data_IF_019541922739
#
_entry.id   IF_019541922739
#
_cell.length_a   1.000
_cell.length_b   1.000
_cell.length_c   1.000
_cell.angle_alpha   90.00
_cell.angle_beta   90.00
_cell.angle_gamma   90.00
#
_symmetry.space_group_name_H-M   'P 1'
#
loop_
_entity.id
_entity.type
_entity.pdbx_description
1 polymer ?
#
# COMPACT_ATOMS: atom_id res chain seq x y z
N UNK A 1 -18.99 -26.79 5.83
CA UNK A 1 -18.19 -25.19 6.04
C UNK A 1 -16.32 -25.55 5.93
N UNK A 2 -15.83 -25.21 4.79
CA UNK A 2 -13.90 -25.19 5.11
C UNK A 2 -14.11 -23.76 5.57
N UNK A 3 -12.89 -24.19 6.86
CA UNK A 3 -12.33 -23.53 7.82
C UNK A 3 -10.98 -23.12 6.98
N UNK A 4 -11.10 -21.96 5.91
CA UNK A 4 -9.72 -21.08 5.93
C UNK A 4 -8.29 -21.00 7.20
N UNK A 5 -7.63 -22.16 6.76
CA UNK A 5 -6.15 -22.27 7.51
C UNK A 5 -5.50 -20.94 6.96
N UNK A 6 -5.27 -19.99 7.78
CA UNK A 6 -4.80 -18.81 7.60
C UNK A 6 -3.31 -19.42 8.68
N UNK A 7 -2.61 -19.48 7.46
CA UNK A 7 -0.80 -20.06 7.44
C UNK A 7 0.09 -18.48 8.17
N UNK A 8 -0.12 -18.13 9.82
CA UNK A 8 0.74 -17.49 10.42
C UNK A 8 2.07 -17.58 9.80
N UNK A 9 2.70 -17.01 9.41
CA UNK A 9 4.68 -16.94 9.54
C UNK A 9 4.90 -16.78 11.00
N UNK A 10 4.55 -17.38 11.28
CA UNK A 10 5.28 -17.84 12.75
C UNK A 10 6.39 -18.55 13.14
N UNK A 11 7.60 -18.22 13.17
CA UNK A 11 9.03 -18.29 13.60
C UNK A 11 9.47 -19.68 12.96
N UNK A 12 10.32 -20.13 12.28
CA UNK A 12 11.13 -20.80 12.78
C UNK A 12 11.17 -21.93 12.54
N UNK A 13 11.17 -22.93 11.68
CA UNK A 13 11.94 -24.45 11.91
C UNK A 13 11.58 -25.76 10.66
N UNK A 14 10.76 -24.82 9.48
CA UNK A 14 10.29 -25.96 8.82
C UNK A 14 10.26 -25.63 7.01
N UNK A 15 11.92 -25.26 6.76
CA UNK A 15 11.77 -25.16 5.06
C UNK A 15 13.41 -25.80 4.47
N UNK A 16 12.36 -27.16 4.23
CA UNK A 16 13.35 -28.18 3.01
C UNK A 16 12.83 -26.95 1.87
N UNK A 17 14.17 -27.36 1.42
CA UNK A 17 14.82 -26.65 0.06
C UNK A 17 13.54 -25.97 -1.21
N UNK A 18 13.64 -24.86 -0.82
CA UNK A 18 13.14 -24.11 -2.24
C UNK A 18 14.49 -23.23 -2.66
N UNK A 19 14.92 -23.40 -3.34
CA UNK A 19 16.03 -22.61 -4.26
C UNK A 19 15.72 -21.27 -3.35
N UNK A 20 16.31 -20.23 -3.32
CA UNK A 20 16.36 -18.59 -2.68
C UNK A 20 16.35 -18.09 -4.04
N UNK A 21 14.91 -17.48 -3.99
CA UNK A 21 15.07 -16.45 -5.31
C UNK A 21 15.69 -15.33 -4.89
N UNK A 22 17.27 -15.47 -4.86
CA UNK A 22 17.93 -13.86 -5.16
C UNK A 22 17.57 -13.20 -6.17
N UNK A 23 17.07 -11.63 -5.34
CA UNK A 23 16.49 -10.83 -5.82
C UNK A 23 14.95 -10.92 -6.27
N UNK A 24 14.26 -11.64 -5.77
CA UNK A 24 13.18 -11.18 -5.05
C UNK A 24 12.60 -9.95 -4.65
N UNK A 25 11.73 -9.31 -5.54
CA UNK A 25 11.18 -8.04 -4.77
C UNK A 25 9.75 -8.57 -3.87
N UNK A 26 9.71 -8.02 -3.00
CA UNK A 26 8.52 -8.07 -2.07
C UNK A 26 7.69 -6.75 -2.04
N UNK A 27 6.55 -6.69 -2.72
CA UNK A 27 5.32 -5.73 -1.90
C UNK A 27 4.79 -5.77 -0.50
N UNK A 28 4.79 -4.53 -0.01
CA UNK A 28 4.35 -4.53 1.54
C UNK A 28 3.54 -3.74 1.41
N UNK A 29 2.51 -3.91 1.72
CA UNK A 29 0.54 -3.13 2.09
C UNK A 29 0.83 -3.15 3.74
N UNK A 30 0.91 -1.76 4.33
CA UNK A 30 -0.29 -2.26 5.22
C UNK A 30 -1.61 -1.11 5.49
N UNK A 31 -2.54 -1.73 6.15
CA UNK A 31 -3.64 -0.85 5.81
C UNK A 31 -3.81 -0.54 7.46
N UNK A 32 -4.89 0.68 7.63
CA UNK A 32 -5.79 0.78 9.29
C UNK A 32 -7.43 0.63 8.84
N UNK A 33 -8.01 -0.41 9.69
CA UNK A 33 -9.18 -0.64 9.71
C UNK A 33 -9.29 -0.56 11.13
N UNK A 34 -10.45 0.61 11.29
CA UNK A 34 -10.54 1.39 12.52
C UNK A 34 -9.23 1.81 13.29
N UNK A 35 -9.17 1.04 15.05
CA UNK A 35 -8.27 1.40 15.67
C UNK A 35 -6.92 0.33 15.23
N UNK A 36 -7.15 -1.17 14.30
CA UNK A 36 -5.94 -1.89 14.35
C UNK A 36 -5.44 -1.80 12.74
N UNK A 37 -4.31 -1.91 13.02
CA UNK A 37 -3.22 -1.73 11.60
C UNK A 37 -2.72 -3.60 11.09
N UNK A 38 -2.89 -4.07 10.13
CA UNK A 38 -2.89 -4.87 9.69
C UNK A 38 -1.91 -4.89 8.27
N UNK A 39 -0.60 -5.97 8.48
CA UNK A 39 0.68 -5.74 6.96
C UNK A 39 -0.05 -7.17 6.39
N UNK A 40 0.59 -7.17 5.25
CA UNK A 40 0.32 -7.84 3.89
C UNK A 40 1.80 -7.91 2.95
N UNK A 41 2.06 -9.00 2.52
CA UNK A 41 3.34 -8.80 2.20
C UNK A 41 2.60 -9.73 0.51
N UNK A 42 3.62 -9.64 -0.71
CA UNK A 42 3.47 -10.64 -1.82
C UNK A 42 4.71 -10.43 -2.53
N UNK A 43 5.14 -11.62 -2.95
CA UNK A 43 6.32 -12.41 -3.80
C UNK A 43 6.03 -12.84 -5.16
N UNK A 44 5.74 -12.34 -6.13
CA UNK A 44 5.84 -13.41 -7.50
C UNK A 44 6.59 -14.23 -7.85
N UNK A 45 8.13 -13.46 -7.54
CA UNK A 45 8.81 -14.25 -7.61
C UNK A 45 9.09 -15.69 -6.54
N UNK A 46 8.35 -15.54 -6.00
CA UNK A 46 8.83 -16.72 -4.48
C UNK A 46 7.52 -17.61 -4.69
N UNK A 47 6.29 -17.06 -5.69
CA UNK A 47 5.17 -18.09 -6.20
C UNK A 47 4.36 -17.35 -5.06
N UNK A 48 3.83 -16.10 -4.43
CA UNK A 48 3.39 -15.51 -4.12
C UNK A 48 2.46 -14.22 -4.04
N UNK A 49 1.76 -14.63 -4.87
CA UNK A 49 0.92 -13.80 -6.12
C UNK A 49 -0.62 -13.36 -5.22
N UNK A 50 -0.55 -13.72 -3.89
CA UNK A 50 -1.77 -13.36 -3.44
C UNK A 50 -1.52 -12.84 -1.99
N UNK A 51 -2.12 -11.17 -1.35
CA UNK A 51 -1.80 -10.72 -0.44
C UNK A 51 -2.01 -12.12 0.89
N UNK A 52 -0.12 -12.35 1.58
CA UNK A 52 -0.43 -13.19 2.82
C UNK A 52 0.00 -11.80 3.83
N UNK A 53 -0.40 -12.51 4.78
CA UNK A 53 -0.62 -11.43 5.98
C UNK A 53 0.61 -11.48 7.12
N UNK A 54 1.23 -10.61 7.32
CA UNK A 54 2.39 -10.84 8.30
C UNK A 54 2.66 -9.77 9.43
N UNK A 55 3.15 -9.77 10.58
CA UNK A 55 3.02 -8.58 11.39
C UNK A 55 3.73 -7.38 11.24
N UNK A 56 2.48 -6.32 11.89
CA UNK A 56 2.70 -5.24 11.41
C UNK A 56 4.72 -4.33 12.09
N UNK A 57 5.28 -5.10 13.34
CA UNK A 57 6.33 -4.52 13.73
C UNK A 57 7.44 -5.02 12.26
N UNK A 58 7.28 -6.07 11.96
CA UNK A 58 7.87 -7.46 10.49
C UNK A 58 7.96 -5.91 9.35
N UNK A 59 6.69 -6.25 9.29
CA UNK A 59 6.46 -4.88 7.96
C UNK A 59 7.06 -3.30 8.18
N UNK A 60 7.22 -3.05 8.90
CA UNK A 60 7.66 -1.54 9.60
C UNK A 60 8.88 -1.61 9.43
N UNK A 61 9.76 -2.58 9.97
CA UNK A 61 11.11 -2.58 9.98
C UNK A 61 11.58 -3.19 8.98
N UNK A 62 11.14 -3.86 7.84
CA UNK A 62 11.16 -4.16 6.55
C UNK A 62 11.19 -3.18 5.49
N UNK A 63 10.10 -2.36 5.59
CA UNK A 63 10.28 -0.75 4.91
C UNK A 63 11.49 -0.33 5.15
N UNK A 64 11.27 -0.09 6.91
CA UNK A 64 12.66 0.85 6.82
C UNK A 64 14.38 0.50 6.07
N UNK A 65 14.20 -0.96 6.58
CA UNK A 65 15.39 -1.76 6.39
C UNK A 65 15.45 -1.32 4.46
N UNK A 66 14.43 -1.51 3.62
CA UNK A 66 14.66 -1.67 2.19
C UNK A 66 14.78 -3.30 2.00
N UNK A 67 15.05 -4.10 2.68
CA UNK A 67 15.14 -5.26 2.58
C UNK A 67 14.10 -6.13 3.57
N UNK A 68 14.08 -7.75 3.31
CA UNK A 68 13.36 -8.75 4.18
C UNK A 68 13.82 -10.21 3.88
N UNK A 69 13.84 -10.89 5.09
CA UNK A 69 13.90 -11.96 4.94
C UNK A 69 12.38 -12.79 5.31
N UNK A 70 11.91 -13.79 4.79
CA UNK A 70 10.60 -14.58 4.81
C UNK A 70 11.11 -15.99 4.63
N UNK A 71 9.76 -17.06 5.38
CA UNK A 71 10.52 -18.60 4.77
C UNK A 71 11.11 -18.78 3.23
N UNK A 72 11.30 -19.23 2.82
CA UNK A 72 11.38 -19.38 1.40
C UNK A 72 11.58 -18.00 0.60
N UNK A 73 12.49 -16.89 1.33
CA UNK A 73 12.98 -15.72 0.61
C UNK A 73 14.16 -14.94 1.44
N UNK A 74 14.78 -14.89 0.96
CA UNK A 74 16.13 -14.28 1.63
C UNK A 74 16.49 -13.08 0.75
N UNK A 75 16.79 -12.04 1.30
CA UNK A 75 17.34 -10.87 1.36
C UNK A 75 16.29 -9.72 -0.22
N UNK A 76 15.42 -9.82 0.16
CA UNK A 76 14.62 -9.43 -0.93
C UNK A 76 14.26 -7.87 -0.79
N UNK A 77 14.76 -7.65 -2.04
CA UNK A 77 14.17 -5.87 -2.47
C UNK A 77 12.95 -5.71 -1.59
N UNK A 78 12.66 -4.12 -0.82
CA UNK A 78 11.20 -4.36 0.19
C UNK A 78 10.17 -2.98 -0.80
N UNK A 79 9.24 -3.26 -1.53
CA UNK A 79 8.95 -2.24 -1.92
C UNK A 79 7.65 -1.61 -1.14
N UNK A 80 6.97 -0.84 -0.94
CA UNK A 80 5.71 -0.06 0.04
C UNK A 80 4.52 0.37 -1.14
N UNK A 81 3.78 -0.71 -1.03
CA UNK A 81 2.00 -0.74 -1.83
C UNK A 81 1.83 0.41 -1.17
N UNK A 82 1.71 1.19 -2.36
CA UNK A 82 0.17 2.47 -1.37
C UNK A 82 -0.84 1.92 -2.79
N UNK A 83 -1.90 1.38 -1.91
CA UNK A 83 -3.45 1.86 -2.56
C UNK A 83 -3.87 3.07 -2.76
N UNK A 84 -3.63 2.94 -4.44
CA UNK A 84 -3.85 4.57 -5.19
C UNK A 84 -5.43 4.40 -4.59
N UNK A 85 -5.75 5.78 -4.34
CA UNK A 85 -6.83 5.70 -3.55
C UNK A 85 -7.94 6.01 -5.52
N UNK A 86 -8.84 4.99 -4.91
CA UNK A 86 -10.01 5.22 -6.29
C UNK A 86 -10.33 6.57 -6.75
N UNK A 87 -9.61 6.42 -8.11
CA UNK A 87 -9.66 7.95 -8.43
C UNK A 87 -11.06 7.76 -9.06
N UNK A 88 -11.63 9.24 -8.72
CA UNK A 88 -13.37 9.13 -8.62
C UNK A 88 -13.47 9.34 -9.87
N UNK A 89 -14.32 8.48 -10.80
CA UNK A 89 -14.35 9.01 -12.03
C UNK A 89 -14.40 10.58 -12.15
N UNK A 90 -15.22 11.35 -11.92
CA UNK A 90 -15.27 12.69 -11.93
C UNK A 90 -13.98 13.62 -11.28
N UNK A 91 -13.28 13.08 -10.79
CA UNK A 91 -12.66 14.06 -9.74
C UNK A 91 -11.70 15.55 -10.69
N UNK A 92 -11.70 14.84 -11.69
CA UNK A 92 -10.70 15.88 -12.68
C UNK A 92 -11.71 17.21 -12.74
N UNK A 93 -13.40 16.82 -13.59
CA UNK A 93 -14.46 17.69 -13.86
C UNK A 93 -14.77 18.82 -12.52
N UNK A 94 -14.93 17.80 -11.21
CA UNK A 94 -14.92 18.56 -10.52
C UNK A 94 -13.90 19.48 -9.80
N UNK A 95 -12.76 19.07 -9.94
CA UNK A 95 -11.31 20.23 -9.53
C UNK A 95 -11.55 21.39 -10.61
N UNK A 96 -11.79 21.13 -11.90
CA UNK A 96 -11.87 22.04 -13.12
C UNK A 96 -13.31 23.24 -12.84
N UNK A 97 -14.44 22.49 -12.38
CA UNK A 97 -15.53 23.46 -11.72
C UNK A 97 -15.40 24.52 -10.69
N UNK A 98 -14.73 23.36 -9.53
CA UNK A 98 -14.28 24.41 -8.78
C UNK A 98 -13.36 25.78 -8.97
N UNK A 99 -12.27 25.29 -9.67
CA UNK A 99 -11.61 26.38 -10.19
C UNK A 99 -12.19 27.26 -10.88
N UNK A 100 -13.07 26.81 -11.83
CA UNK A 100 -13.93 28.31 -12.59
C UNK A 100 -14.74 29.06 -11.84
N UNK A 101 -15.37 28.37 -10.83
CA UNK A 101 -16.32 29.04 -9.80
C UNK A 101 -15.29 29.79 -8.41
N UNK A 102 -14.24 29.62 -8.30
CA UNK A 102 -13.10 30.61 -7.69
C UNK A 102 -12.68 31.46 -8.58
N UNK A 103 -12.62 30.85 -9.47
CA UNK A 103 -12.20 32.45 -10.46
C UNK A 103 -13.31 33.83 -10.69
N UNK A 104 -14.56 32.94 -10.78
CA UNK A 104 -15.87 34.16 -10.90
C UNK A 104 -16.12 34.34 -9.69
N UNK A 105 -15.71 33.87 -8.51
CA UNK A 105 -16.30 35.17 -6.96
C UNK A 105 -15.15 35.82 -7.16
N UNK A 106 -13.50 34.91 -7.61
CA UNK A 106 -12.48 36.58 -7.83
C UNK A 106 -13.08 37.63 -8.56
N UNK A 107 -13.69 37.56 -9.45
CA UNK A 107 -13.67 38.34 -10.45
C UNK A 107 -14.82 39.67 -9.72
N UNK A 108 -16.15 38.87 -9.04
CA UNK A 108 -17.06 39.31 -8.31
C UNK A 108 -16.34 40.10 -7.11
N UNK A 109 -15.41 39.65 -6.16
CA UNK A 109 -14.70 40.66 -5.40
C UNK A 109 -13.95 41.63 -6.04
N UNK A 110 -13.61 41.28 -7.07
CA UNK A 110 -12.49 42.90 -7.35
C UNK A 110 -13.49 43.25 -7.95
N UNK A 111 -14.83 43.74 -8.66
CA UNK A 111 -15.47 44.48 -9.11
C UNK A 111 -16.65 44.76 -8.04
N UNK A 112 -16.93 44.31 -6.99
CA UNK A 112 -17.70 45.24 -5.83
C UNK A 112 -16.52 46.01 -5.31
N UNK A 113 -15.10 46.13 -5.34
CA UNK A 113 -13.90 46.35 -4.86
C UNK A 113 -14.25 48.07 -5.59
N UNK A 114 -14.00 47.78 -6.51
CA UNK A 114 -13.49 49.28 -7.99
C UNK A 114 -15.05 49.51 -7.99
N UNK A 115 -16.14 49.49 -7.24
CA UNK A 115 -17.15 50.14 -7.53
C UNK A 115 -17.68 51.16 -5.89
N UNK A 116 -16.79 51.36 -4.92
CA UNK A 116 -16.79 51.95 -3.75
C UNK A 116 -15.55 52.97 -4.01
#
# INVERSE_FOLDING_TARGET
MARAQINHATDSRAASRHAATSSARVDIWIRTIGRRRQAFYRCSAAGVANWQAMGVPLANKALKLGSISLPGISDATVTAYMEDAPAHPMAAEFGDRARALNSEIDSLNLSARGAA
#
